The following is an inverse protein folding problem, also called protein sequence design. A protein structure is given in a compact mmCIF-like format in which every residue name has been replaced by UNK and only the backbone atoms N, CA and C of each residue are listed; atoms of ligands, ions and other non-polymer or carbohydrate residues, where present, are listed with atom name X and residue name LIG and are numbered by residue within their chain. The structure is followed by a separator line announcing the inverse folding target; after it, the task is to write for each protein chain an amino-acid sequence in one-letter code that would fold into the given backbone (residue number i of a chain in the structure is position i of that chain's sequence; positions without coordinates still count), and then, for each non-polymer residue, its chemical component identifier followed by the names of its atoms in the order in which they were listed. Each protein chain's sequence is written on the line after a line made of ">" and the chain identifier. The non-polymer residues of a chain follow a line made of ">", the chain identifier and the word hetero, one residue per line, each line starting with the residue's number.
data_IF_460674425637
#
_entry.id   IF_460674425637
#
_cell.length_a   1.000
_cell.length_b   1.000
_cell.length_c   1.000
_cell.angle_alpha   90.00
_cell.angle_beta   90.00
_cell.angle_gamma   90.00
#
_symmetry.space_group_name_H-M   'P 1'
#
loop_
_entity.id
_entity.type
_entity.pdbx_description
1 polymer ?
#
# COMPACT_ATOMS: atom_id res chain seq x y z
N UNK A 1 22.51 -14.54 -4.67
CA UNK A 1 21.20 -15.11 -4.16
C UNK A 1 19.96 -13.70 -3.46
N UNK A 2 20.53 -13.72 -2.02
CA UNK A 2 19.72 -13.46 -1.00
C UNK A 2 19.16 -11.35 -1.50
N UNK A 3 20.31 -10.88 -2.31
CA UNK A 3 19.07 -9.61 -2.90
C UNK A 3 17.83 -9.55 -4.01
N UNK A 4 18.15 -10.85 -4.87
CA UNK A 4 17.20 -11.27 -5.58
C UNK A 4 16.33 -11.75 -4.80
N UNK A 5 16.15 -12.56 -3.67
CA UNK A 5 15.08 -12.74 -2.70
C UNK A 5 14.69 -11.64 -2.50
N UNK A 6 15.07 -10.53 -1.82
CA UNK A 6 14.55 -9.11 -1.77
C UNK A 6 13.83 -8.37 -2.10
N UNK A 7 14.35 -8.18 -3.53
CA UNK A 7 13.82 -7.53 -4.71
C UNK A 7 12.54 -8.62 -5.44
N UNK A 8 12.80 -9.53 -5.47
CA UNK A 8 11.61 -10.44 -5.93
C UNK A 8 10.37 -10.38 -5.00
N UNK A 9 10.71 -10.55 -3.87
CA UNK A 9 9.53 -10.27 -2.30
C UNK A 9 8.58 -9.16 -2.72
N UNK A 10 9.94 -8.00 -2.61
CA UNK A 10 8.91 -6.62 -3.05
C UNK A 10 8.07 -6.40 -3.95
N UNK A 11 8.08 -6.78 -5.31
CA UNK A 11 7.35 -6.90 -6.04
C UNK A 11 6.01 -8.08 -6.45
N UNK A 12 6.46 -8.99 -5.82
CA UNK A 12 5.42 -9.89 -5.51
C UNK A 12 3.89 -9.41 -4.18
N UNK A 13 5.01 -8.61 -3.29
CA UNK A 13 4.30 -7.80 -2.57
C UNK A 13 3.24 -7.39 -3.19
N UNK A 14 3.33 -6.37 -4.04
CA UNK A 14 2.03 -5.53 -4.91
C UNK A 14 0.90 -6.21 -5.41
N UNK A 15 1.01 -7.44 -5.98
CA UNK A 15 0.18 -8.41 -6.09
C UNK A 15 -0.50 -9.49 -4.98
N UNK A 16 0.38 -9.37 -3.78
CA UNK A 16 -0.58 -9.70 -2.24
C UNK A 16 -1.25 -8.68 -1.94
N UNK A 17 -0.30 -7.47 -2.00
CA UNK A 17 -1.22 -6.26 -1.25
C UNK A 17 -2.92 -5.74 -1.81
N UNK A 18 -2.94 -6.03 -3.51
CA UNK A 18 -3.89 -6.01 -4.52
C UNK A 18 -4.83 -6.67 -3.66
N UNK A 19 -4.18 -8.14 -3.49
CA UNK A 19 -5.48 -9.12 -3.40
C UNK A 19 -5.86 -9.35 -2.08
N UNK A 20 -4.85 -9.05 -0.92
CA UNK A 20 -5.76 -8.74 0.79
C UNK A 20 -6.58 -7.43 0.82
N UNK A 21 -6.42 -5.90 -0.01
CA UNK A 21 -6.82 -4.82 -0.30
C UNK A 21 -8.19 -5.24 -0.78
N UNK A 22 -8.34 -6.23 -1.95
CA UNK A 22 -9.87 -6.43 -2.49
C UNK A 22 -10.37 -7.16 -1.70
N UNK A 23 -10.01 -8.42 -1.31
CA UNK A 23 -10.58 -9.47 -0.69
C UNK A 23 -10.96 -9.63 0.78
N UNK A 24 -9.91 -9.20 1.64
CA UNK A 24 -9.72 -9.12 2.93
C UNK A 24 -10.23 -7.85 3.37
N UNK A 25 -9.62 -6.75 3.23
CA UNK A 25 -9.65 -5.04 3.80
C UNK A 25 -11.26 -4.90 3.07
N UNK A 26 -11.23 -5.07 1.85
CA UNK A 26 -12.89 -4.63 1.62
C UNK A 26 -13.90 -6.27 1.79
N UNK A 27 -13.71 -7.05 2.44
CA UNK A 27 -13.97 -8.40 2.54
C UNK A 27 -14.08 -8.50 4.15
N UNK A 28 -13.90 -9.38 4.72
CA UNK A 28 -14.77 -9.74 6.36
C UNK A 28 -13.64 -8.72 7.08
N UNK A 29 -12.63 -7.62 6.93
CA UNK A 29 -12.25 -7.04 7.53
C UNK A 29 -12.38 -5.58 7.57
N UNK A 30 -13.47 -5.66 6.76
CA UNK A 30 -14.24 -3.98 5.74
C UNK A 30 -14.51 -2.92 7.70
N UNK A 31 -14.99 -3.68 8.33
CA UNK A 31 -14.94 -3.12 10.09
C UNK A 31 -13.39 -2.29 10.30
N UNK A 32 -12.47 -3.16 9.80
CA UNK A 32 -11.45 -2.14 10.33
C UNK A 32 -10.77 -1.04 8.95
N UNK A 33 -11.32 -1.16 8.02
CA UNK A 33 -11.09 -0.20 6.84
C UNK A 33 -12.40 0.69 6.33
N UNK A 34 -13.82 0.46 7.18
CA UNK A 34 -14.83 1.28 6.58
C UNK A 34 -14.58 2.94 6.99
N UNK A 35 -13.92 3.50 8.29
CA UNK A 35 -13.58 4.44 8.79
C UNK A 35 -12.74 5.08 8.15
N UNK A 36 -11.85 4.54 7.44
CA UNK A 36 -10.75 5.09 6.38
C UNK A 36 -11.87 5.34 4.68
N UNK A 37 -12.95 4.94 4.64
CA UNK A 37 -13.21 5.22 3.22
C UNK A 37 -14.24 6.15 3.33
N UNK A 38 -15.06 5.77 4.53
CA UNK A 38 -16.05 7.03 4.89
C UNK A 38 -15.71 8.46 5.99
N UNK A 39 -14.46 8.00 6.05
CA UNK A 39 -14.10 9.06 6.91
C UNK A 39 -15.05 9.32 7.87
N UNK A 40 -15.92 8.48 8.98
CA UNK A 40 -16.77 8.15 9.87
C UNK A 40 -15.75 8.63 11.07
N UNK A 41 -14.61 8.48 11.28
CA UNK A 41 -13.97 8.86 12.59
C UNK A 41 -13.48 10.31 12.60
N UNK A 42 -13.54 10.57 14.23
CA UNK A 42 -12.84 11.98 14.54
C UNK A 42 -11.85 11.73 15.03
N UNK A 43 -10.79 12.32 14.72
CA UNK A 43 -9.43 12.64 15.09
C UNK A 43 -8.21 12.26 14.06
N UNK A 44 -6.90 11.92 14.75
CA UNK A 44 -6.40 11.86 13.58
C UNK A 44 -5.63 10.10 13.39
N UNK A 45 -6.34 9.44 13.90
CA UNK A 45 -6.32 8.09 13.84
C UNK A 45 -7.74 7.40 13.15
N UNK A 46 -6.92 5.96 12.83
CA UNK A 46 -8.30 5.29 11.82
C UNK A 46 -7.99 3.95 12.32
N UNK A 47 -9.02 2.87 12.67
CA UNK A 47 -9.20 1.78 12.81
C UNK A 47 -8.62 0.66 11.69
N UNK A 48 -8.42 1.65 10.68
CA UNK A 48 -6.94 1.29 9.47
C UNK A 48 -6.00 0.91 9.75
N UNK A 49 -5.36 2.08 10.76
CA UNK A 49 -4.32 1.57 11.34
C UNK A 49 -3.65 0.33 12.07
N UNK A 50 -4.77 -0.27 12.47
CA UNK A 50 -4.58 -1.71 12.63
C UNK A 50 -3.70 -2.56 11.96
N UNK A 51 -3.98 -2.18 10.50
CA UNK A 51 -3.47 -3.14 9.13
C UNK A 51 -2.07 -2.85 9.35
N UNK A 52 -1.21 -1.37 10.18
CA UNK A 52 0.06 -2.10 9.79
C UNK A 52 0.77 -2.88 10.96
N UNK A 53 -0.42 -2.70 12.28
CA UNK A 53 0.45 -3.87 13.10
C UNK A 53 0.00 -5.41 12.86
N UNK A 54 -1.31 -5.34 12.14
CA UNK A 54 -1.82 -6.83 11.39
C UNK A 54 -0.54 -7.54 10.43
N UNK A 55 -0.24 -6.84 9.61
CA UNK A 55 1.24 -6.73 8.91
C UNK A 55 2.64 -6.75 9.40
N UNK A 56 2.87 -6.31 10.21
CA UNK A 56 4.59 -5.98 10.93
C UNK A 56 4.53 -7.19 11.39
N UNK A 57 3.41 -7.63 12.39
CA UNK A 57 3.63 -9.22 12.85
C UNK A 57 4.29 -10.23 12.39
N UNK A 58 3.93 -10.87 11.26
CA UNK A 58 4.12 -11.56 10.29
C UNK A 58 5.66 -11.71 10.14
N UNK A 59 5.81 -9.92 9.72
CA UNK A 59 7.36 -9.68 9.30
C UNK A 59 7.97 -9.84 9.96
N UNK A 60 7.97 -9.73 11.12
CA UNK A 60 8.97 -9.29 12.30
C UNK A 60 9.20 -10.39 13.15
N UNK A 61 8.01 -11.99 12.83
CA UNK A 61 8.32 -12.87 13.24
C UNK A 61 8.81 -14.15 12.26
N UNK A 62 9.19 -13.69 10.77
CA UNK A 62 9.87 -14.49 9.76
C UNK A 62 11.32 -13.57 10.12
N UNK A 63 11.44 -11.75 10.13
CA UNK A 63 13.18 -11.62 10.32
C UNK A 63 13.49 -12.35 11.47
N UNK A 64 12.79 -12.55 12.49
CA UNK A 64 12.94 -12.85 13.65
C UNK A 64 13.73 -14.74 13.79
N UNK A 65 12.87 -15.21 13.03
CA UNK A 65 13.13 -16.82 12.31
C UNK A 65 14.13 -16.84 11.72
N UNK A 66 14.14 -15.99 10.89
CA UNK A 66 15.44 -15.59 9.38
C UNK A 66 16.85 -15.22 10.19
N UNK A 67 16.44 -14.35 11.34
CA UNK A 67 17.77 -14.29 12.17
C UNK A 67 18.41 -15.81 12.71
N UNK A 68 17.64 -16.12 13.37
CA UNK A 68 17.70 -17.54 14.35
C UNK A 68 18.25 -18.47 13.59
N UNK A 69 18.31 -18.67 12.28
CA UNK A 69 18.84 -19.25 11.14
C UNK A 69 19.57 -18.76 10.45
N UNK A 70 20.29 -18.36 10.92
CA UNK A 70 21.84 -17.70 10.10
C UNK A 70 21.63 -17.01 9.20
N UNK A 71 20.57 -15.37 9.23
CA UNK A 71 19.98 -15.16 8.45
C UNK A 71 20.12 -15.79 6.92
N UNK A 72 18.81 -16.78 6.95
CA UNK A 72 18.57 -17.31 5.47
C UNK A 72 17.63 -16.87 4.84
N UNK A 73 16.77 -17.57 3.83
CA UNK A 73 16.28 -16.67 2.96
C UNK A 73 14.74 -16.14 4.05
N UNK A 74 14.29 -16.43 5.29
CA UNK A 74 12.94 -16.10 5.29
C UNK A 74 13.70 -14.79 6.00
N UNK A 75 14.85 -14.31 6.49
CA UNK A 75 15.35 -12.90 6.69
C UNK A 75 15.38 -12.35 5.96
N UNK A 76 15.76 -12.51 4.55
CA UNK A 76 15.92 -11.54 3.21
C UNK A 76 14.48 -11.70 2.76
N UNK A 77 13.33 -12.48 2.90
CA UNK A 77 11.93 -12.41 2.59
C UNK A 77 11.34 -11.29 3.24
N UNK A 78 11.35 -10.81 4.82
CA UNK A 78 11.38 -9.95 5.99
C UNK A 78 11.33 -8.59 5.52
N UNK A 79 13.14 -8.82 4.95
CA UNK A 79 13.15 -7.82 4.49
C UNK A 79 12.35 -7.04 3.33
N UNK A 80 12.40 -7.68 2.29
CA UNK A 80 11.40 -7.51 1.07
C UNK A 80 9.72 -6.97 1.33
N UNK A 81 9.55 -7.71 2.80
CA UNK A 81 7.97 -6.89 3.22
C UNK A 81 8.08 -6.07 3.97
N UNK A 82 9.34 -5.76 4.14
CA UNK A 82 9.28 -4.43 5.31
C UNK A 82 9.48 -3.41 4.71
N UNK A 83 10.63 -3.62 3.32
CA UNK A 83 10.85 -2.32 2.25
C UNK A 83 9.18 -1.76 1.65
N UNK A 84 8.80 -3.14 1.17
CA UNK A 84 6.95 -3.18 0.77
C UNK A 84 6.24 -1.92 1.44
N UNK A 85 6.46 -2.67 3.08
CA UNK A 85 5.22 -1.71 3.46
C UNK A 85 5.74 -0.39 4.09
N UNK A 86 7.42 -0.20 3.89
CA UNK A 86 7.72 1.04 3.88
C UNK A 86 7.17 2.24 3.14
N UNK A 87 7.50 1.63 1.87
CA UNK A 87 6.79 1.98 0.47
C UNK A 87 5.21 2.30 0.29
N UNK A 88 4.25 1.77 0.96
CA UNK A 88 2.90 1.53 0.90
C UNK A 88 2.96 2.80 1.98
N UNK A 89 3.49 2.69 3.10
CA UNK A 89 2.89 3.83 4.21
C UNK A 89 3.41 5.32 3.44
N UNK A 90 4.76 5.49 2.66
CA UNK A 90 5.05 6.57 1.89
C UNK A 90 4.02 6.81 1.15
N UNK A 91 3.46 6.37 0.49
CA UNK A 91 2.57 6.13 -0.90
C UNK A 91 1.39 6.82 -0.25
N UNK A 92 0.66 6.40 0.58
CA UNK A 92 -0.52 5.59 1.11
C UNK A 92 -0.99 7.25 2.16
N UNK A 93 0.08 6.58 3.49
CA UNK A 93 -0.24 7.58 4.28
C UNK A 93 0.31 9.21 4.17
N UNK A 94 1.51 9.11 3.85
CA UNK A 94 1.91 10.49 3.88
C UNK A 94 1.86 11.22 2.65
N UNK A 95 1.85 10.39 1.64
CA UNK A 95 1.85 11.10 0.00
C UNK A 95 0.03 11.50 -0.67
N UNK A 96 -0.63 10.50 0.07
CA UNK A 96 -2.23 10.47 -0.69
C UNK A 96 -2.70 11.00 0.60
N UNK A 97 -2.89 10.49 1.77
CA UNK A 97 -4.08 10.83 2.39
C UNK A 97 -2.90 12.03 3.40
N UNK A 98 -1.62 12.24 3.64
CA UNK A 98 -1.70 14.13 3.79
C UNK A 98 -1.28 14.13 5.16
N UNK A 99 -1.69 12.94 5.81
CA UNK A 99 -1.27 12.71 7.15
C UNK A 99 -0.10 13.23 7.90
N UNK A 100 1.30 13.10 6.74
CA UNK A 100 1.76 14.11 7.02
C UNK A 100 1.88 15.11 5.68
N UNK A 101 2.51 16.67 5.82
CA UNK A 101 2.07 17.45 4.60
C UNK A 101 3.23 17.32 3.85
N UNK A 102 3.74 16.18 3.15
CA UNK A 102 4.92 15.89 2.47
C UNK A 102 4.75 15.69 1.22
N UNK A 103 4.99 16.07 -0.17
CA UNK A 103 4.98 15.98 -1.21
C UNK A 103 3.50 16.54 -1.70
N UNK A 104 2.68 17.02 -1.40
CA UNK A 104 1.39 17.94 -1.57
C UNK A 104 1.17 18.36 -2.58
N UNK A 105 2.28 19.01 -3.44
CA UNK A 105 2.90 20.15 -4.10
C UNK A 105 3.86 19.22 -5.59
N UNK A 106 3.60 17.83 -5.72
CA UNK A 106 4.30 17.25 -6.55
C UNK A 106 4.18 17.18 -7.68
N UNK A 107 4.48 17.78 -9.30
CA UNK A 107 4.34 16.99 -10.73
C UNK A 107 4.77 16.28 -10.97
N UNK A 108 5.73 15.25 -10.33
CA UNK A 108 5.82 13.74 -10.77
C UNK A 108 4.31 13.11 -11.06
N UNK A 109 4.72 12.86 -12.78
CA UNK A 109 3.45 12.11 -13.46
C UNK A 109 3.00 10.60 -12.84
N UNK A 110 4.13 10.12 -12.16
CA UNK A 110 3.91 8.76 -11.66
C UNK A 110 3.16 8.66 -10.25
N UNK A 111 3.65 9.91 -9.33
CA UNK A 111 2.73 9.85 -8.41
C UNK A 111 1.58 10.60 -8.09
N UNK A 112 1.13 11.28 -9.29
CA UNK A 112 -0.18 11.77 -9.41
C UNK A 112 -0.89 11.14 -9.90
N UNK A 113 -0.76 9.75 -11.25
CA UNK A 113 -1.91 9.23 -11.40
C UNK A 113 -1.48 8.59 -10.27
N UNK A 114 -0.62 7.67 -9.00
CA UNK A 114 -1.14 7.18 -8.23
C UNK A 114 -2.16 7.32 -7.40
N UNK A 115 -2.01 8.83 -6.71
CA UNK A 115 -3.04 9.58 -6.54
C UNK A 115 -4.07 9.91 -6.47
N UNK A 116 -4.29 9.67 -8.04
CA UNK A 116 -5.62 9.92 -8.84
C UNK A 116 -6.21 8.63 -8.51
N UNK A 117 -5.69 7.37 -8.46
CA UNK A 117 -5.99 6.24 -8.76
C UNK A 117 -6.53 5.64 -7.39
N UNK A 118 -6.31 6.30 -6.31
CA UNK A 118 -6.29 5.76 -4.77
C UNK A 118 -7.72 6.77 -5.02
N UNK A 119 -7.78 7.55 -5.32
CA UNK A 119 -8.91 9.04 -5.44
C UNK A 119 -9.90 8.80 -5.81
N UNK A 120 -9.99 8.00 -6.60
CA UNK A 120 -11.20 7.22 -7.29
C UNK A 120 -11.64 5.62 -6.34
N UNK A 121 -10.38 5.09 -6.01
CA UNK A 121 -10.76 4.04 -5.15
C UNK A 121 -11.97 4.50 -3.64
N UNK A 122 -11.11 5.73 -3.00
CA UNK A 122 -12.21 6.34 -2.46
C UNK A 122 -13.12 6.73 -2.27
N UNK A 123 -13.87 7.52 -3.78
CA UNK A 123 -14.68 7.40 -4.62
C UNK A 123 -15.97 7.22 -3.76
N UNK A 124 -15.83 5.45 -3.94
CA UNK A 124 -16.84 4.57 -3.46
C UNK A 124 -16.41 4.54 -1.85
N UNK A 125 -17.26 4.57 -1.24
CA UNK A 125 -17.46 4.52 0.82
C UNK A 125 -18.20 3.18 1.08
N UNK A 126 -18.71 2.80 -0.23
CA UNK A 126 -18.72 1.20 0.45
C UNK A 126 -17.75 0.14 0.11
N UNK A 127 -17.70 -1.13 1.05
CA UNK A 127 -17.25 -1.87 0.15
C UNK A 127 -17.28 -2.66 -0.95
N UNK A 128 -18.40 -2.27 -1.62
CA UNK A 128 -18.65 -2.34 -3.05
C UNK A 128 -18.38 -1.77 -3.92
N UNK A 129 -18.20 -2.35 -5.20
CA UNK A 129 -17.47 -1.69 -7.06
C UNK A 129 -16.29 -0.38 -6.30
N UNK A 130 -15.50 -1.23 -5.41
CA UNK A 130 -14.30 -0.65 -5.60
C UNK A 130 -13.26 -0.83 -6.71
N UNK A 131 -12.49 0.00 -7.30
CA UNK A 131 -11.74 0.12 -8.30
C UNK A 131 -10.42 0.53 -8.00
N UNK A 132 -9.31 0.16 -8.55
CA UNK A 132 -8.15 0.51 -7.66
C UNK A 132 -6.91 0.48 -6.74
N UNK A 133 -7.45 -1.01 -6.45
CA UNK A 133 -6.91 -1.28 -5.41
C UNK A 133 -5.14 -1.41 -4.74
N UNK A 134 -4.62 -1.32 -6.37
CA UNK A 134 -3.19 -1.37 -6.30
C UNK A 134 -2.28 0.02 -5.37
N UNK A 135 -1.33 -0.29 -5.25
CA UNK A 135 -0.47 1.09 -4.67
C UNK A 135 0.71 1.80 -5.61
N UNK A 136 1.58 0.85 -5.27
CA UNK A 136 2.75 1.30 -6.49
C UNK A 136 1.70 0.76 -7.91
N UNK A 137 1.47 0.17 -8.15
CA UNK A 137 0.77 -0.06 -9.86
C UNK A 137 -0.58 -0.03 -9.65
N UNK A 138 -1.00 1.39 -10.13
CA UNK A 138 -2.35 1.32 -10.53
C UNK A 138 -2.75 1.05 -12.33
N UNK A 139 -4.29 0.97 -12.62
CA UNK A 139 -4.77 0.88 -14.02
C UNK A 139 -3.73 1.94 -15.26
N UNK A 140 -3.38 1.09 -15.73
CA UNK A 140 -2.84 2.25 -17.15
C UNK A 140 -3.40 3.57 -17.20
N UNK A 141 -4.69 3.14 -17.44
CA UNK A 141 -5.58 4.63 -17.66
C UNK A 141 -5.31 5.92 -16.94
N UNK A 142 -4.44 5.55 -15.89
CA UNK A 142 -4.31 7.02 -15.11
C UNK A 142 -2.87 7.34 -15.79
N UNK A 143 -1.63 6.54 -15.67
CA UNK A 143 -0.38 6.85 -16.08
C UNK A 143 -0.33 7.32 -17.46
N UNK A 144 -1.31 6.98 -18.35
CA UNK A 144 -1.77 7.55 -19.65
C UNK A 144 -2.40 9.45 -18.97
N UNK A 145 -2.61 9.35 -18.41
CA UNK A 145 -3.53 10.79 -18.03
C UNK A 145 -2.20 11.51 -17.70
N UNK A 146 -1.19 11.14 -16.88
CA UNK A 146 -0.72 12.20 -16.98
C UNK A 146 0.88 12.22 -17.16
N UNK A 147 1.02 10.69 -17.86
CA UNK A 147 2.40 11.17 -18.86
C UNK A 147 2.08 11.86 -19.90
N UNK A 148 1.06 11.78 -20.79
CA UNK A 148 0.92 12.11 -22.04
C UNK A 148 0.20 14.06 -21.74
N UNK A 149 -0.17 14.27 -20.45
CA UNK A 149 -0.41 15.74 -20.49
C UNK A 149 0.68 16.67 -21.06
N UNK A 150 1.75 16.12 -20.63
CA UNK A 150 2.90 17.40 -20.90
C UNK A 150 3.18 17.26 -22.59
N UNK A 151 2.78 16.52 -23.58
CA UNK A 151 2.61 16.15 -24.68
C UNK A 151 2.26 17.66 -25.68
N UNK A 152 0.91 18.24 -24.93
CA UNK A 152 0.12 18.74 -25.73
C UNK A 152 0.61 20.25 -25.47
#
# INVERSE_FOLDING_TARGET
>A
MNFLIVVGTFFIMEGMTWLIHKYIMHGFLWMLHKDHHDHSNEGAMEKNDYFFVIFALPTILLMYYGTTQDFNFWFYIAIGIALYGMAYFFVHDIFIHQRFKILRNTENPYLLAIRRAHKQHHKHTGKEKGECFGFLWVPVKYFKMYFNQHKA
#
